data_IF_340400295548
#
_entry.id   IF_340400295548
#
_cell.length_a   1.000
_cell.length_b   1.000
_cell.length_c   1.000
_cell.angle_alpha   90.00
_cell.angle_beta   90.00
_cell.angle_gamma   90.00
#
_symmetry.space_group_name_H-M   'P 1'
#
loop_
_entity.id
_entity.type
_entity.pdbx_description
1 polymer ?
#
# COMPACT_ATOMS: atom_id res chain seq x y z
N UNK A 1 -17.06 8.53 6.88
CA UNK A 1 -16.63 7.35 6.53
C UNK A 1 -15.95 6.93 7.86
N UNK A 2 -16.10 5.24 7.99
CA UNK A 2 -15.16 4.79 9.09
C UNK A 2 -14.04 5.26 9.11
N UNK A 3 -13.12 5.29 9.82
CA UNK A 3 -11.98 5.86 10.04
C UNK A 3 -11.15 4.30 9.72
N UNK A 4 -9.90 3.69 9.42
CA UNK A 4 -9.10 2.66 9.23
C UNK A 4 -9.23 2.03 10.29
N UNK A 5 -8.87 2.67 11.72
CA UNK A 5 -8.97 1.87 13.00
C UNK A 5 -9.77 0.92 12.91
N UNK A 6 -11.46 2.02 12.99
CA UNK A 6 -12.30 1.53 13.01
C UNK A 6 -13.09 0.51 12.43
N UNK A 7 -12.67 0.89 11.24
CA UNK A 7 -13.16 -0.20 10.31
C UNK A 7 -12.02 -1.85 10.69
N UNK A 8 -11.20 -1.49 11.23
CA UNK A 8 -10.08 -3.10 11.55
C UNK A 8 -10.97 -3.63 12.62
N UNK A 9 -10.75 -2.54 13.38
CA UNK A 9 -11.82 -2.94 14.88
C UNK A 9 -12.83 -3.82 14.67
N UNK A 10 -13.92 -3.69 13.66
CA UNK A 10 -15.43 -3.53 13.45
C UNK A 10 -15.38 -5.14 13.13
N UNK A 11 -14.62 -4.82 12.15
CA UNK A 11 -14.37 -6.62 11.17
C UNK A 11 -13.58 -7.84 12.01
N UNK A 12 -12.57 -7.42 13.31
CA UNK A 12 -12.13 -8.39 14.14
C UNK A 12 -13.15 -8.74 15.15
N UNK A 13 -14.20 -7.55 15.31
CA UNK A 13 -15.65 -8.03 15.66
C UNK A 13 -16.82 -8.73 15.28
N UNK A 14 -16.58 -9.15 14.02
CA UNK A 14 -17.90 -9.73 13.46
C UNK A 14 -19.11 -8.33 12.75
N UNK A 15 -18.31 -6.95 13.05
CA UNK A 15 -19.33 -6.19 12.69
C UNK A 15 -19.12 -5.80 11.66
N UNK A 16 -20.66 -4.83 10.76
CA UNK A 16 -20.45 -4.85 9.83
C UNK A 16 -19.19 -3.34 9.56
N UNK A 17 -18.90 -3.11 8.11
CA UNK A 17 -18.31 -2.39 7.77
C UNK A 17 -18.53 -1.71 6.67
N UNK A 18 -18.41 -0.60 6.28
CA UNK A 18 -18.76 0.17 4.71
C UNK A 18 -17.35 -0.75 3.68
N UNK A 19 -16.46 -1.28 3.61
CA UNK A 19 -15.84 -2.02 2.77
C UNK A 19 -14.73 -2.59 3.83
N UNK A 20 -14.02 -3.26 2.87
CA UNK A 20 -13.59 -4.32 3.03
C UNK A 20 -12.43 -4.00 4.24
N UNK A 21 -12.04 -4.08 5.32
CA UNK A 21 -10.98 -3.79 6.54
C UNK A 21 -9.32 -3.78 6.08
N UNK A 22 -9.37 -4.73 5.19
CA UNK A 22 -7.63 -4.93 4.72
C UNK A 22 -7.94 -5.99 3.05
N UNK A 23 -6.94 -5.49 2.44
CA UNK A 23 -6.78 -5.99 1.68
C UNK A 23 -5.08 -6.80 0.95
N UNK A 24 -4.80 -7.44 1.08
CA UNK A 24 -3.36 -7.54 0.55
C UNK A 24 -3.04 -7.79 -1.27
N UNK A 25 -3.73 -8.06 -1.83
CA UNK A 25 -3.60 -8.31 -3.03
C UNK A 25 -4.18 -7.29 -4.50
N UNK A 26 -4.86 -5.90 -3.95
CA UNK A 26 -5.19 -5.44 -5.35
C UNK A 26 -4.00 -4.38 -5.79
N UNK A 27 -3.00 -4.07 -5.32
CA UNK A 27 -1.94 -3.89 -5.86
C UNK A 27 -1.09 -4.24 -4.57
N UNK A 28 0.23 -4.74 -5.26
CA UNK A 28 1.30 -5.07 -3.92
C UNK A 28 2.35 -5.36 -4.60
N UNK A 29 3.58 -4.80 -4.31
CA UNK A 29 4.99 -5.39 -5.10
C UNK A 29 5.80 -4.59 -4.47
N UNK A 30 5.92 -2.82 -4.07
CA UNK A 30 7.21 -2.57 -3.61
C UNK A 30 6.50 -1.65 -2.33
N UNK A 31 7.67 -0.56 -1.83
CA UNK A 31 7.27 1.05 -1.29
C UNK A 31 6.29 1.63 -2.21
N UNK A 32 5.98 1.28 -3.48
CA UNK A 32 5.00 1.89 -4.29
C UNK A 32 5.27 4.02 -4.08
N UNK A 33 6.33 4.18 -4.01
CA UNK A 33 6.60 5.45 -4.15
C UNK A 33 7.17 5.74 -5.40
N UNK A 34 6.39 6.85 -5.62
CA UNK A 34 6.56 7.35 -7.54
C UNK A 34 7.68 8.65 -7.08
N UNK A 35 8.17 8.78 -5.97
CA UNK A 35 8.77 10.04 -5.77
C UNK A 35 10.14 9.58 -5.43
N UNK A 36 10.04 7.87 -5.95
CA UNK A 36 11.60 7.22 -5.83
C UNK A 36 12.43 7.27 -7.30
N UNK A 37 13.60 8.01 -7.19
CA UNK A 37 14.57 8.16 -8.40
C UNK A 37 15.15 7.06 -8.35
N UNK A 38 14.75 5.42 -7.91
CA UNK A 38 15.20 4.67 -8.94
C UNK A 38 14.89 4.15 -10.07
N UNK A 39 15.51 4.21 -11.46
CA UNK A 39 15.50 4.47 -12.53
C UNK A 39 14.67 3.18 -13.03
N UNK A 40 14.31 2.09 -12.24
CA UNK A 40 13.85 0.81 -12.40
C UNK A 40 12.48 1.09 -11.69
N UNK A 41 12.38 2.25 -10.77
CA UNK A 41 11.07 2.23 -10.38
C UNK A 41 9.76 2.58 -11.24
N UNK A 42 8.90 1.23 -11.48
CA UNK A 42 7.82 1.27 -12.25
C UNK A 42 7.02 2.54 -11.80
N UNK A 43 6.72 2.95 -10.68
CA UNK A 43 5.62 3.52 -10.13
C UNK A 43 5.72 5.13 -10.74
N UNK A 44 6.80 5.45 -10.83
CA UNK A 44 7.09 6.72 -11.23
C UNK A 44 6.36 7.70 -12.43
N UNK A 45 6.17 5.89 -13.39
CA UNK A 45 5.32 6.36 -14.47
C UNK A 45 3.62 6.68 -14.24
N UNK A 46 3.41 8.02 -14.92
CA UNK A 46 2.25 8.50 -14.87
C UNK A 46 0.96 7.38 -14.85
N UNK A 47 1.12 6.52 -15.58
CA UNK A 47 0.17 5.36 -15.77
C UNK A 47 -0.06 4.68 -15.24
N UNK A 48 0.77 4.95 -13.79
CA UNK A 48 0.48 3.98 -12.61
C UNK A 48 -0.83 4.49 -11.57
N UNK A 49 -0.64 6.51 -11.85
CA UNK A 49 -1.23 7.23 -10.68
C UNK A 49 -2.59 7.21 -10.49
N UNK A 50 -3.55 6.55 -11.79
CA UNK A 50 -4.76 6.56 -11.47
C UNK A 50 -5.23 4.98 -10.64
N UNK A 51 -3.97 3.89 -10.76
CA UNK A 51 -4.19 2.73 -10.17
C UNK A 51 -3.94 2.66 -8.39
N UNK A 52 -2.85 3.63 -8.35
CA UNK A 52 -2.63 3.87 -6.73
C UNK A 52 -3.19 4.69 -5.78
N UNK A 53 -4.15 5.63 -6.71
CA UNK A 53 -5.23 6.49 -6.06
C UNK A 53 -6.11 5.86 -6.02
N UNK A 54 -7.00 4.86 -6.89
CA UNK A 54 -8.02 4.35 -6.83
C UNK A 54 -8.06 2.90 -5.72
N UNK A 55 -6.61 2.45 -5.33
CA UNK A 55 -6.33 1.40 -4.65
C UNK A 55 -6.17 2.10 -2.82
N UNK A 56 -5.54 2.97 -3.10
CA UNK A 56 -5.95 3.67 -1.74
C UNK A 56 -7.15 4.33 -1.15
N UNK A 57 -7.91 4.91 -2.44
CA UNK A 57 -8.97 5.11 -2.00
C UNK A 57 -10.04 4.18 -1.42
N UNK A 58 -10.12 2.83 -2.35
CA UNK A 58 -11.43 1.87 -2.14
C UNK A 58 -11.02 0.67 -1.14
N UNK A 59 -9.50 0.71 -0.71
CA UNK A 59 -9.30 -0.65 -0.09
C UNK A 59 -8.13 -0.01 0.93
N UNK A 60 -8.36 -0.75 2.18
CA UNK A 60 -7.03 -0.03 3.36
C UNK A 60 -6.42 -1.36 2.93
N UNK A 61 -4.96 -0.88 2.85
CA UNK A 61 -3.74 -1.57 2.00
C UNK A 61 -2.50 -1.15 3.11
N UNK A 62 -2.36 -2.95 3.66
CA UNK A 62 -0.75 -2.86 4.00
C UNK A 62 0.17 -3.46 2.67
N UNK A 63 1.48 -2.31 2.47
CA UNK A 63 1.94 -2.06 1.37
C UNK A 63 3.26 -3.02 1.72
N UNK A 64 3.83 -3.81 0.78
CA UNK A 64 4.93 -4.74 1.73
C UNK A 64 6.44 -3.85 1.31
N UNK A 65 6.85 -3.59 2.74
CA UNK A 65 8.21 -2.82 2.63
C UNK A 65 9.38 -3.05 2.71
N UNK A 66 10.09 -3.63 2.51
CA UNK A 66 11.13 -4.00 2.80
C UNK A 66 11.82 -3.65 4.16
N UNK A 67 12.44 -3.90 5.03
CA UNK A 67 13.31 -3.59 6.38
C UNK A 67 14.20 -2.80 5.85
N UNK A 68 14.40 -0.91 6.07
CA UNK A 68 15.80 -0.68 5.70
C UNK A 68 17.25 -1.11 6.37
N UNK A 69 18.03 -1.91 5.38
CA UNK A 69 19.34 -2.19 6.62
C UNK A 69 19.94 -1.00 6.02
N UNK A 70 20.20 0.30 7.24
CA UNK A 70 21.54 1.16 6.91
C UNK A 70 22.42 0.71 7.50
N UNK A 71 23.45 0.75 6.10
CA UNK A 71 25.02 1.08 6.00
C UNK A 71 25.08 -0.48 5.33
N UNK A 72 24.27 -1.09 4.60
CA UNK A 72 23.81 -2.19 3.76
C UNK A 72 25.08 -1.66 2.59
N UNK A 73 26.14 -2.88 2.25
CA UNK A 73 26.91 -2.86 1.14
C UNK A 73 26.19 -2.98 -0.01
N UNK A 74 26.64 -1.79 -0.97
CA UNK A 74 26.12 -1.90 -2.21
C UNK A 74 25.83 -3.11 -3.00
N UNK A 75 24.81 -3.32 -3.48
CA UNK A 75 25.03 -4.83 -4.36
C UNK A 75 25.61 -5.10 -5.27
N UNK A 76 26.63 -6.69 -5.07
CA UNK A 76 27.60 -6.81 -5.98
C UNK A 76 27.95 -6.17 -7.23
#
# INVERSE_FOLDING_TARGET
>A
MMTRRERLMRTLHGLSVDRPAVCFYELNGLDENPADDDPFNIYSDPSWKPLLDLTREKTDRIVIRYVPFPDAPPDP
#
